data_IF_620045572336
#
_entry.id   IF_620045572336
#
_cell.length_a   1.000
_cell.length_b   1.000
_cell.length_c   1.000
_cell.angle_alpha   90.00
_cell.angle_beta   90.00
_cell.angle_gamma   90.00
#
_symmetry.space_group_name_H-M   'P 1'
#
loop_
_entity.id
_entity.type
_entity.pdbx_description
1 polymer ?
#
# COMPACT_ATOMS: atom_id res chain seq x y z
N UNK A 1 32.19 22.95 13.67
CA UNK A 1 31.46 22.19 11.79
C UNK A 1 32.22 21.00 11.07
N UNK A 2 31.72 20.19 11.06
CA UNK A 2 32.37 18.74 10.18
C UNK A 2 31.44 19.05 8.77
N UNK A 3 32.20 19.10 7.66
CA UNK A 3 31.11 19.40 6.87
C UNK A 3 31.60 17.64 6.20
N UNK A 4 30.68 17.73 5.34
CA UNK A 4 30.39 16.76 4.10
C UNK A 4 29.46 15.64 3.84
N UNK A 5 28.01 15.59 3.89
CA UNK A 5 27.27 14.57 3.92
C UNK A 5 26.16 14.81 2.80
N UNK A 6 26.33 15.98 2.35
CA UNK A 6 25.15 16.68 1.20
C UNK A 6 25.18 16.05 -0.13
N UNK A 7 26.60 15.16 -0.52
CA UNK A 7 26.50 15.62 -2.36
C UNK A 7 26.54 14.03 -2.97
N UNK A 8 25.84 13.36 -2.64
CA UNK A 8 26.05 11.97 -3.23
C UNK A 8 24.55 11.82 -4.14
N UNK A 9 23.52 12.86 -3.81
CA UNK A 9 22.59 12.56 -4.85
C UNK A 9 22.15 13.46 -6.00
N UNK A 10 23.48 14.29 -6.09
CA UNK A 10 23.18 15.16 -7.64
C UNK A 10 23.74 13.99 -9.05
N UNK A 11 24.67 12.71 -8.60
CA UNK A 11 25.00 11.59 -9.85
C UNK A 11 23.80 11.41 -10.40
N UNK A 12 22.94 11.11 -10.03
CA UNK A 12 21.82 10.27 -10.53
C UNK A 12 21.19 10.95 -11.47
N UNK A 13 21.34 12.36 -12.21
CA UNK A 13 20.32 12.83 -13.06
C UNK A 13 21.43 13.12 -14.06
N UNK A 14 22.61 13.04 -14.33
CA UNK A 14 23.73 13.08 -14.87
C UNK A 14 23.61 12.72 -16.14
N UNK A 15 22.97 11.83 -16.35
CA UNK A 15 22.44 10.85 -17.91
C UNK A 15 21.27 10.91 -19.28
N UNK A 16 21.59 11.71 -20.36
CA UNK A 16 20.42 11.91 -21.02
C UNK A 16 19.29 10.69 -21.52
N UNK A 17 18.69 10.60 -21.86
CA UNK A 17 17.63 9.55 -21.95
C UNK A 17 17.83 8.51 -23.28
N UNK A 18 18.63 8.73 -24.08
CA UNK A 18 18.64 7.79 -25.33
C UNK A 18 20.21 7.20 -25.37
N UNK A 19 20.52 6.41 -24.50
CA UNK A 19 20.89 5.04 -24.48
C UNK A 19 21.19 4.65 -23.27
N UNK A 20 20.34 3.62 -23.39
CA UNK A 20 20.54 2.52 -22.54
C UNK A 20 22.32 2.18 -21.94
N UNK A 21 22.87 2.76 -21.38
CA UNK A 21 24.36 2.24 -20.93
C UNK A 21 24.26 1.04 -19.57
N UNK A 22 24.92 -0.12 -19.76
CA UNK A 22 24.50 -1.06 -18.38
C UNK A 22 25.62 -0.13 -17.32
N UNK A 23 26.27 0.62 -17.73
CA UNK A 23 26.88 1.52 -16.43
C UNK A 23 26.45 2.11 -15.69
N UNK A 24 25.30 2.68 -16.47
CA UNK A 24 23.86 3.86 -15.54
C UNK A 24 23.44 3.25 -14.63
N UNK A 25 23.31 2.16 -14.94
CA UNK A 25 22.43 1.14 -13.72
C UNK A 25 23.29 0.49 -12.80
N UNK A 26 24.14 0.13 -13.44
CA UNK A 26 25.05 -0.42 -12.29
C UNK A 26 25.83 0.61 -11.13
N UNK A 27 25.90 2.31 -11.70
CA UNK A 27 26.25 3.30 -10.72
C UNK A 27 25.20 3.41 -9.81
N UNK A 28 23.60 3.06 -10.27
CA UNK A 28 22.24 3.42 -9.57
C UNK A 28 22.18 1.90 -8.35
N UNK A 29 22.92 0.89 -9.20
CA UNK A 29 22.65 -0.45 -8.10
C UNK A 29 23.86 0.06 -6.50
N UNK A 30 24.92 0.00 -7.50
CA UNK A 30 25.80 0.59 -6.16
C UNK A 30 25.53 1.59 -5.28
N UNK A 31 24.86 3.01 -5.43
CA UNK A 31 24.34 3.82 -4.85
C UNK A 31 23.42 3.50 -3.72
N UNK A 32 22.53 1.94 -4.18
CA UNK A 32 21.05 1.40 -3.72
C UNK A 32 21.81 -0.03 -2.50
N UNK A 33 23.38 -0.31 -3.03
CA UNK A 33 23.80 -1.21 -1.84
C UNK A 33 24.35 -0.17 -0.84
N UNK A 34 25.37 0.82 -0.82
CA UNK A 34 25.60 1.48 0.08
C UNK A 34 24.42 2.17 1.03
N UNK A 35 23.52 3.16 0.52
CA UNK A 35 22.22 3.11 1.00
C UNK A 35 21.44 2.46 1.63
N UNK A 36 21.16 0.45 1.19
CA UNK A 36 20.58 -0.21 1.98
C UNK A 36 21.82 -0.46 3.29
N UNK A 37 22.77 -0.70 3.30
CA UNK A 37 24.40 -0.88 3.89
C UNK A 37 23.95 0.57 5.39
N UNK A 38 23.88 1.52 4.70
CA UNK A 38 23.49 2.60 6.06
C UNK A 38 22.11 2.14 6.29
N UNK A 39 21.33 2.13 5.34
CA UNK A 39 19.80 1.99 6.42
C UNK A 39 19.70 0.83 7.30
N UNK A 40 20.74 -0.13 7.03
CA UNK A 40 20.47 -1.31 7.95
C UNK A 40 21.63 -1.13 9.27
N UNK A 41 22.23 -0.28 9.29
CA UNK A 41 23.41 0.54 10.30
C UNK A 41 22.91 0.24 11.98
N UNK A 42 22.71 -0.73 12.49
CA UNK A 42 22.45 -0.56 14.11
C UNK A 42 23.10 0.82 14.92
N UNK A 43 23.76 1.48 14.57
CA UNK A 43 23.59 2.71 14.53
C UNK A 43 22.30 4.21 14.68
N UNK A 44 21.85 3.64 14.03
CA UNK A 44 20.00 4.23 13.64
C UNK A 44 18.87 3.40 14.68
N UNK A 45 19.07 2.55 15.20
CA UNK A 45 18.07 2.08 16.50
C UNK A 45 18.27 2.95 18.02
N UNK A 46 17.05 3.99 17.68
CA UNK A 46 17.23 4.73 18.64
C UNK A 46 16.96 3.47 19.76
N UNK A 47 17.87 4.20 20.93
CA UNK A 47 17.81 3.55 22.68
C UNK A 47 16.42 3.38 23.29
N UNK A 48 15.91 2.99 23.14
CA UNK A 48 14.31 2.90 24.43
C UNK A 48 15.43 2.92 25.98
N UNK A 49 14.37 3.84 26.46
CA UNK A 49 14.33 3.71 27.77
C UNK A 49 14.92 2.59 28.75
N UNK A 50 16.21 2.73 29.38
CA UNK A 50 16.43 2.12 30.89
C UNK A 50 15.74 0.64 31.34
N UNK A 51 16.46 0.13 32.20
CA UNK A 51 16.74 1.07 33.45
C UNK A 51 18.12 0.74 33.77
N UNK A 52 19.03 1.55 34.09
CA UNK A 52 19.93 2.32 35.20
C UNK A 52 20.04 1.39 36.71
N UNK A 53 20.88 0.49 37.25
CA UNK A 53 20.78 0.12 38.24
C UNK A 53 22.59 -0.95 38.54
N UNK A 54 23.48 -0.43 38.51
CA UNK A 54 24.42 -1.03 39.43
C UNK A 54 24.58 -0.05 40.53
N UNK A 55 24.01 -1.23 41.41
CA UNK A 55 23.92 -1.82 42.81
C UNK A 55 25.23 -1.74 43.85
N UNK A 56 26.12 -0.49 44.09
CA UNK A 56 26.79 -0.84 45.09
C UNK A 56 25.69 -1.26 46.44
N UNK A 57 26.64 -1.72 47.69
CA UNK A 57 25.75 -2.26 48.89
C UNK A 57 25.59 -1.19 50.21
N UNK A 58 24.68 -0.94 50.91
CA UNK A 58 24.96 -0.49 51.83
C UNK A 58 23.66 -1.15 53.14
N UNK A 59 23.89 -1.39 54.39
CA UNK A 59 23.00 -2.71 55.04
C UNK A 59 22.06 -2.09 56.36
N UNK A 60 21.09 -3.22 56.20
CA UNK A 60 20.63 -3.39 57.49
C UNK A 60 19.28 -2.11 58.07
N UNK A 61 18.18 -3.14 58.34
CA UNK A 61 17.13 -2.99 59.21
C UNK A 61 16.01 -1.87 60.21
N UNK A 62 15.21 -3.25 59.84
CA UNK A 62 13.72 -3.30 60.62
C UNK A 62 12.22 -2.64 60.51
N UNK A 63 11.25 -3.13 60.73
CA UNK A 63 10.16 -3.49 60.42
C UNK A 63 8.93 -2.36 60.62
N UNK A 64 7.83 -2.24 60.22
CA UNK A 64 6.27 -3.15 60.56
C UNK A 64 5.11 -2.39 60.16
N UNK A 65 4.03 -3.16 59.58
CA UNK A 65 2.98 -2.72 60.00
C UNK A 65 2.20 -2.07 59.06
N UNK A 66 0.92 -1.99 59.14
CA UNK A 66 -0.34 -2.15 58.17
C UNK A 66 -1.59 -1.93 58.80
N UNK A 67 -3.18 -1.50 58.12
CA UNK A 67 -3.43 -1.11 57.04
C UNK A 67 -4.59 -0.69 56.67
N UNK A 68 -5.04 -0.77 55.31
CA UNK A 68 -6.84 -0.71 55.45
C UNK A 68 -7.06 1.51 54.17
N UNK A 69 -7.83 1.44 53.04
CA UNK A 69 -8.40 1.88 53.08
C UNK A 69 -7.88 3.55 52.39
N UNK A 70 -8.06 4.08 51.09
CA UNK A 70 -9.39 4.64 50.69
C UNK A 70 -9.25 4.97 48.81
N UNK A 71 -10.30 4.10 48.18
CA UNK A 71 -11.16 4.16 46.95
C UNK A 71 -11.22 5.41 46.53
N UNK A 72 -10.30 5.80 45.27
CA UNK A 72 -11.18 6.41 44.45
C UNK A 72 -10.54 6.24 42.82
N UNK A 73 -12.02 6.24 41.93
CA UNK A 73 -11.63 5.94 40.71
C UNK A 73 -11.30 6.83 39.66
N UNK A 74 -10.21 7.02 38.77
CA UNK A 74 -9.58 7.87 37.58
C UNK A 74 -9.74 6.84 36.42
N UNK A 75 -10.31 7.32 35.32
CA UNK A 75 -10.47 6.07 34.32
C UNK A 75 -9.11 5.85 33.54
N UNK A 76 -8.75 4.95 33.29
CA UNK A 76 -7.37 4.28 32.04
C UNK A 76 -8.38 4.57 30.95
N UNK A 77 -7.47 5.90 30.08
CA UNK A 77 -7.93 5.86 28.44
C UNK A 77 -7.00 4.88 28.29
N UNK A 78 -8.08 4.23 27.33
CA UNK A 78 -7.19 3.23 25.67
C UNK A 78 -6.26 3.79 25.70
N UNK A 79 -4.80 3.23 25.96
CA UNK A 79 -3.36 2.83 25.45
C UNK A 79 -3.48 1.45 24.73
N UNK A 80 -4.83 1.31 23.43
CA UNK A 80 -3.96 0.22 22.20
C UNK A 80 -3.00 0.61 21.75
N UNK A 81 -1.54 0.44 22.21
CA UNK A 81 -0.52 0.51 21.45
C UNK A 81 -0.19 -0.61 20.73
N UNK A 82 -0.87 -0.51 19.39
CA UNK A 82 -0.06 -2.20 18.75
C UNK A 82 1.96 -1.64 18.47
N UNK A 83 2.21 -2.93 18.98
CA UNK A 83 4.11 -2.78 18.79
C UNK A 83 3.92 -2.21 17.13
N UNK A 84 4.67 -1.31 16.72
CA UNK A 84 5.38 -1.41 15.95
C UNK A 84 6.90 -1.75 15.93
N UNK A 85 7.28 -2.26 15.23
CA UNK A 85 8.59 -2.41 15.56
C UNK A 85 9.30 -0.78 15.31
N UNK A 86 10.83 -1.07 16.50
CA UNK A 86 11.49 -0.32 16.30
C UNK A 86 11.91 0.15 14.75
N UNK A 87 11.69 0.72 13.77
CA UNK A 87 12.34 1.14 12.33
C UNK A 87 13.22 1.46 12.76
N UNK A 88 14.56 1.22 11.80
CA UNK A 88 15.56 1.77 12.01
C UNK A 88 15.74 3.32 11.16
N UNK A 89 16.02 4.89 12.04
CA UNK A 89 15.63 5.68 11.87
C UNK A 89 16.19 6.22 11.12
N UNK A 90 17.43 5.44 10.48
CA UNK A 90 17.96 5.77 9.25
C UNK A 90 16.92 5.11 7.93
N UNK A 91 16.58 3.96 8.11
CA UNK A 91 15.74 3.61 7.08
C UNK A 91 14.48 4.07 7.31
N UNK A 92 13.49 5.14 8.14
CA UNK A 92 12.35 5.40 7.91
C UNK A 92 12.82 6.81 7.09
N UNK A 93 13.92 7.69 7.60
CA UNK A 93 14.45 8.66 6.98
C UNK A 93 14.83 8.33 4.89
N UNK A 94 14.94 7.70 4.83
CA UNK A 94 15.51 7.00 3.50
C UNK A 94 14.43 6.78 2.59
N UNK A 95 13.43 6.02 3.37
CA UNK A 95 12.10 5.84 2.62
C UNK A 95 11.36 7.25 2.68
N UNK A 96 11.34 8.12 3.47
CA UNK A 96 11.22 9.43 3.29
C UNK A 96 11.68 10.61 2.34
N UNK A 97 13.20 10.50 1.84
CA UNK A 97 13.90 10.73 1.20
C UNK A 97 13.58 10.06 -0.33
N UNK A 98 13.42 9.51 -0.39
CA UNK A 98 12.94 8.55 -1.96
C UNK A 98 12.05 8.84 -2.26
N UNK A 99 11.04 9.00 -1.31
CA UNK A 99 9.23 9.26 -1.91
C UNK A 99 9.32 10.57 -2.17
N UNK A 100 10.12 11.41 -1.33
CA UNK A 100 9.92 13.04 -1.39
C UNK A 100 10.94 13.34 -2.86
N UNK A 101 11.79 12.43 -3.42
CA UNK A 101 12.45 12.50 -4.80
C UNK A 101 11.25 12.16 -5.55
N UNK A 102 10.68 10.83 -5.43
CA UNK A 102 10.02 10.50 -6.50
C UNK A 102 8.66 11.63 -6.69
N UNK A 103 8.45 12.27 -5.79
CA UNK A 103 7.17 13.31 -5.97
C UNK A 103 7.83 14.42 -6.87
N UNK A 104 8.98 14.97 -6.25
CA UNK A 104 9.80 16.15 -6.74
C UNK A 104 10.34 16.19 -8.90
N UNK A 105 10.63 14.68 -8.41
CA UNK A 105 10.84 14.20 -10.41
C UNK A 105 10.34 12.96 -10.47
N UNK A 106 8.61 13.33 -10.97
CA UNK A 106 7.83 12.49 -11.10
C UNK A 106 8.55 11.39 -12.59
N UNK A 107 9.08 12.03 -13.49
CA UNK A 107 9.87 11.39 -14.75
C UNK A 107 10.82 10.28 -13.90
N UNK A 108 11.64 10.46 -12.74
CA UNK A 108 12.04 9.07 -12.28
C UNK A 108 11.11 7.95 -11.92
N UNK A 109 10.47 8.21 -11.35
CA UNK A 109 9.30 7.53 -10.79
C UNK A 109 9.00 6.44 -12.05
N UNK A 110 8.05 7.00 -13.23
CA UNK A 110 8.03 6.55 -14.19
C UNK A 110 9.09 5.81 -15.03
N UNK A 111 10.14 6.20 -15.06
CA UNK A 111 11.24 5.39 -15.86
C UNK A 111 12.16 4.23 -15.23
N UNK A 112 12.34 5.03 -13.91
CA UNK A 112 13.52 4.02 -12.98
C UNK A 112 12.91 3.51 -11.84
N UNK A 113 11.59 4.64 -11.43
CA UNK A 113 11.01 3.95 -9.85
C UNK A 113 10.68 2.39 -9.73
N UNK A 114 10.18 1.72 -10.86
CA UNK A 114 9.88 0.48 -10.56
C UNK A 114 11.30 -0.77 -10.36
N UNK A 115 12.35 0.23 -11.21
CA UNK A 115 13.62 -0.96 -10.68
C UNK A 115 14.44 -0.59 -9.74
N UNK A 116 14.54 0.65 -8.85
CA UNK A 116 14.54 1.01 -7.59
C UNK A 116 13.98 0.46 -6.54
N UNK A 117 13.06 0.70 -6.76
CA UNK A 117 11.69 -0.12 -5.38
C UNK A 117 12.37 -1.56 -5.42
N UNK A 118 12.05 -2.94 -6.40
CA UNK A 118 12.80 -3.76 -6.73
C UNK A 118 13.95 -4.22 -6.90
N UNK A 119 14.99 -3.36 -6.44
CA UNK A 119 16.44 -3.38 -5.74
C UNK A 119 16.41 -3.23 -4.50
N UNK A 120 15.46 -2.34 -4.07
CA UNK A 120 15.33 -1.74 -2.43
C UNK A 120 14.55 -3.05 -1.62
N UNK A 121 13.74 -4.10 -2.61
CA UNK A 121 12.98 -5.41 -1.92
C UNK A 121 14.58 -6.56 -2.11
N UNK A 122 15.77 -6.25 -3.05
CA UNK A 122 16.21 -7.69 -2.71
C UNK A 122 17.53 -7.26 -1.61
N UNK A 123 17.85 -6.07 -1.22
CA UNK A 123 18.59 -5.41 -0.68
C UNK A 123 18.23 -5.18 0.86
N UNK A 124 17.05 -5.44 1.10
CA UNK A 124 16.42 -4.88 2.36
C UNK A 124 15.17 -5.88 2.62
N UNK A 125 14.34 -6.02 4.03
CA UNK A 125 13.21 -6.50 4.18
C UNK A 125 12.05 -5.60 3.41
N UNK A 126 11.41 -6.73 2.27
CA UNK A 126 10.26 -5.94 1.42
C UNK A 126 9.43 -5.58 2.48
N UNK A 127 8.75 -6.72 3.31
CA UNK A 127 8.13 -6.16 3.98
C UNK A 127 8.11 -4.62 5.05
N UNK A 128 9.00 -4.07 5.24
CA UNK A 128 9.48 -2.81 5.79
C UNK A 128 9.51 -2.16 4.98
N UNK A 129 9.90 -2.34 4.15
CA UNK A 129 9.79 -1.37 2.59
C UNK A 129 8.00 -1.15 2.40
N UNK A 130 7.41 -1.92 2.15
CA UNK A 130 6.22 -1.73 2.11
C UNK A 130 4.92 -1.20 2.90
N UNK A 131 5.19 -1.57 4.29
CA UNK A 131 4.89 -0.90 5.30
C UNK A 131 5.56 0.57 5.64
N UNK A 132 6.39 0.85 5.28
CA UNK A 132 6.63 2.05 5.78
C UNK A 132 6.39 3.09 4.54
N UNK A 133 6.67 2.86 3.05
CA UNK A 133 6.20 3.48 2.13
C UNK A 133 4.18 3.79 2.34
N UNK A 134 3.59 2.96 2.82
CA UNK A 134 2.30 2.80 2.91
C UNK A 134 1.94 3.87 4.18
N UNK A 135 2.67 3.88 5.73
CA UNK A 135 2.88 5.03 6.32
C UNK A 135 2.88 6.24 5.92
N UNK A 136 4.08 6.36 4.99
CA UNK A 136 4.18 8.36 4.14
C UNK A 136 2.91 8.51 3.32
N UNK A 137 2.82 7.34 2.34
CA UNK A 137 1.92 7.24 1.65
C UNK A 137 0.23 7.68 2.35
N UNK A 138 0.36 7.49 3.42
CA UNK A 138 -0.71 7.99 4.26
C UNK A 138 -1.41 9.46 4.41
N UNK A 139 -0.22 10.60 4.66
CA UNK A 139 0.38 11.41 5.06
C UNK A 139 0.35 12.16 4.10
N UNK A 140 0.54 11.92 2.06
CA UNK A 140 0.86 12.89 0.95
C UNK A 140 -0.35 13.52 0.66
N UNK A 141 0.09 14.31 0.86
CA UNK A 141 -0.74 15.96 0.14
C UNK A 141 -1.30 15.58 -1.40
N UNK A 142 0.00 15.22 -2.20
CA UNK A 142 -0.72 15.21 -3.66
C UNK A 142 -0.75 14.07 -3.71
N UNK A 143 -2.52 13.91 -3.78
CA UNK A 143 -3.27 12.56 -4.38
C UNK A 143 -2.79 12.07 -5.60
N UNK A 144 -2.52 13.05 -6.87
CA UNK A 144 -1.64 12.46 -7.52
C UNK A 144 -0.85 12.04 -7.71
N UNK A 145 0.27 12.17 -7.29
CA UNK A 145 1.51 11.76 -6.82
C UNK A 145 1.11 10.48 -6.25
N UNK A 146 0.87 10.45 -4.93
CA UNK A 146 0.18 9.08 -4.06
C UNK A 146 -0.59 7.64 -4.71
N UNK A 147 -1.29 8.56 -5.71
CA UNK A 147 -2.45 7.77 -6.69
C UNK A 147 -0.88 6.53 -7.28
N UNK A 148 -0.12 7.76 -8.51
CA UNK A 148 0.82 6.56 -8.90
C UNK A 148 1.78 5.88 -8.69
N UNK A 149 1.93 6.75 -7.12
CA UNK A 149 2.98 5.36 -6.45
C UNK A 149 2.21 4.20 -6.18
N UNK A 150 1.01 4.37 -5.23
CA UNK A 150 0.61 3.30 -5.42
C UNK A 150 0.10 2.12 -6.44
N UNK A 151 -0.11 2.67 -7.74
CA UNK A 151 -0.12 1.95 -8.94
C UNK A 151 1.14 1.43 -9.20
N UNK A 152 1.88 2.04 -8.87
CA UNK A 152 3.74 1.39 -9.12
C UNK A 152 3.90 0.43 -8.31
N UNK A 153 3.53 0.20 -6.90
CA UNK A 153 3.78 -0.50 -5.98
C UNK A 153 3.02 -1.60 -5.82
N UNK A 154 1.47 -1.20 -6.47
CA UNK A 154 1.06 -2.93 -6.62
C UNK A 154 1.35 -3.44 -7.60
N UNK A 155 1.65 -3.12 -8.72
CA UNK A 155 2.26 -3.78 -9.92
C UNK A 155 3.24 -4.31 -9.93
N UNK A 156 4.63 -3.57 -8.92
CA UNK A 156 5.79 -4.23 -8.17
C UNK A 156 5.58 -5.46 -7.43
N UNK A 157 4.15 -5.62 -6.67
CA UNK A 157 3.73 -6.47 -5.87
C UNK A 157 3.18 -7.94 -6.27
N UNK A 158 2.45 -7.48 -7.51
CA UNK A 158 1.81 -8.66 -8.36
C UNK A 158 2.81 -9.12 -9.55
N UNK A 159 3.51 -8.48 -9.97
CA UNK A 159 4.70 -9.19 -10.80
C UNK A 159 5.90 -9.48 -10.84
N UNK A 160 6.13 -8.84 -9.44
CA UNK A 160 7.84 -8.88 -9.00
C UNK A 160 8.34 -10.14 -8.67
N UNK A 161 9.39 -11.24 -9.19
CA UNK A 161 9.84 -12.46 -8.71
C UNK A 161 10.09 -12.27 -6.98
N UNK A 162 10.98 -11.15 -6.22
CA UNK A 162 11.03 -10.97 -4.99
C UNK A 162 9.96 -10.89 -3.89
N UNK A 163 9.24 -10.35 -4.52
CA UNK A 163 7.77 -10.83 -2.96
C UNK A 163 7.14 -11.93 -3.51
N UNK A 164 7.47 -12.89 -3.79
CA UNK A 164 6.83 -14.03 -3.64
C UNK A 164 6.35 -14.77 -2.29
N UNK A 165 7.69 -14.17 -1.11
CA UNK A 165 7.29 -14.73 0.13
C UNK A 165 6.11 -13.82 0.28
N UNK A 166 6.24 -12.11 0.68
CA UNK A 166 5.61 -11.39 0.76
C UNK A 166 4.47 -11.58 0.16
N UNK A 167 3.46 -12.02 -0.80
CA UNK A 167 2.38 -12.06 -1.81
C UNK A 167 1.66 -13.50 -0.95
N UNK A 168 2.78 -14.29 -0.40
CA UNK A 168 1.81 -15.49 0.14
C UNK A 168 1.49 -15.33 1.67
N UNK A 169 2.29 -14.29 2.37
CA UNK A 169 2.18 -14.13 3.77
C UNK A 169 0.88 -13.08 3.45
N UNK A 170 0.50 -11.91 2.26
CA UNK A 170 -0.88 -11.46 2.37
C UNK A 170 -1.72 -11.95 1.80
N UNK A 171 -1.51 -13.31 0.81
CA UNK A 171 -2.50 -13.74 0.60
C UNK A 171 -3.44 -14.85 1.63
N UNK A 172 -2.27 -15.22 3.12
CA UNK A 172 -2.92 -16.23 4.01
C UNK A 172 -3.71 -15.35 5.06
N UNK A 173 -3.17 -14.05 5.34
CA UNK A 173 -3.81 -13.01 6.32
C UNK A 173 -3.58 -14.53 8.03
N UNK A 174 -2.60 -15.11 8.03
CA UNK A 174 -2.82 -16.28 9.13
C UNK A 174 -2.74 -15.01 10.57
N UNK A 175 -1.37 -14.49 10.22
CA UNK A 175 -0.75 -13.95 11.69
C UNK A 175 -0.97 -12.62 11.30
N UNK A 176 -1.20 -11.92 12.67
CA UNK A 176 -1.64 -10.41 13.09
C UNK A 176 -0.76 -9.48 12.27
N UNK A 177 0.58 -9.91 12.31
CA UNK A 177 1.73 -8.78 11.50
C UNK A 177 1.08 -8.99 9.94
N UNK A 178 0.50 -10.09 9.41
CA UNK A 178 -0.05 -9.59 7.81
C UNK A 178 -1.05 -9.45 7.66
N UNK A 179 -1.95 -8.81 8.72
CA UNK A 179 -3.30 -8.35 8.86
C UNK A 179 -2.66 -7.17 9.68
N UNK A 180 -2.43 -6.78 9.78
CA UNK A 180 -1.34 -5.03 10.21
C UNK A 180 -0.45 -4.32 8.81
N UNK A 181 -0.21 -5.40 7.94
CA UNK A 181 0.71 -4.81 6.83
C UNK A 181 -0.81 -4.38 5.89
N UNK A 182 -1.72 -5.71 5.69
CA UNK A 182 -2.67 -5.49 5.25
C UNK A 182 -3.88 -4.34 5.04
N UNK A 183 -4.12 -3.94 6.37
CA UNK A 183 -4.25 -2.94 6.93
C UNK A 183 -3.84 -1.47 6.45
N UNK A 184 -2.22 -1.77 6.67
CA UNK A 184 -1.56 -0.21 6.25
C UNK A 184 -1.60 0.10 5.14
N UNK A 185 -1.58 -1.14 4.02
CA UNK A 185 -1.54 -1.07 2.47
C UNK A 185 -2.72 -0.86 1.97
N UNK A 186 -4.04 -1.11 2.39
CA UNK A 186 -5.13 -1.17 2.60
C UNK A 186 -5.52 0.18 2.09
N UNK A 187 -5.37 1.06 3.24
CA UNK A 187 -5.75 2.39 3.83
C UNK A 187 -4.78 3.45 2.78
N UNK A 188 -3.24 3.44 2.35
CA UNK A 188 -2.99 3.67 1.39
C UNK A 188 -3.21 3.06 0.03
N UNK A 189 -3.61 2.66 -0.20
CA UNK A 189 -4.21 1.98 -1.47
C UNK A 189 -5.17 2.34 -2.08
N UNK A 190 -6.11 3.20 -1.33
CA UNK A 190 -7.16 3.81 -1.57
C UNK A 190 -7.41 4.83 -2.08
N UNK A 191 -6.23 5.64 -2.42
CA UNK A 191 -5.52 6.67 -3.52
C UNK A 191 -5.87 6.36 -5.00
N UNK A 192 -5.67 4.46 -5.07
CA UNK A 192 -6.21 3.98 -6.41
C UNK A 192 -7.45 3.06 -6.14
N UNK A 193 -8.68 2.75 -6.86
CA UNK A 193 -9.69 2.50 -6.57
C UNK A 193 -9.37 0.83 -6.89
N UNK A 194 -8.67 1.01 -7.93
CA UNK A 194 -8.36 -0.43 -9.22
C UNK A 194 -7.73 -0.95 -8.11
N UNK A 195 -6.48 -0.44 -7.56
CA UNK A 195 -5.18 -1.33 -7.00
C UNK A 195 -6.18 -1.42 -5.55
N UNK A 196 -7.15 -0.90 -5.09
CA UNK A 196 -7.58 -1.67 -3.84
C UNK A 196 -8.32 -3.09 -3.91
N UNK A 197 -8.88 -2.82 -5.02
CA UNK A 197 -9.61 -4.06 -5.62
C UNK A 197 -8.60 -5.67 -6.04
N UNK A 198 -7.71 -5.00 -6.36
CA UNK A 198 -6.23 -5.83 -6.88
C UNK A 198 -6.11 -6.23 -5.48
N UNK A 199 -5.66 -5.44 -4.79
CA UNK A 199 -4.87 -6.17 -3.56
C UNK A 199 -6.36 -6.95 -2.56
N UNK A 200 -7.34 -6.64 -2.42
CA UNK A 200 -8.35 -7.53 -1.94
C UNK A 200 -8.36 -9.11 -2.98
N UNK A 201 -8.26 -9.13 -3.83
CA UNK A 201 -8.20 -9.95 -4.50
C UNK A 201 -7.20 -10.76 -4.53
N UNK A 202 -5.62 -10.18 -4.25
CA UNK A 202 -4.59 -11.06 -3.58
C UNK A 202 -4.52 -11.64 -2.49
N UNK A 203 -5.39 -10.90 -1.33
CA UNK A 203 -6.12 -11.48 -0.04
C UNK A 203 -7.12 -12.18 0.22
N UNK A 204 -7.48 -12.88 -0.72
CA UNK A 204 -8.93 -14.02 -0.93
C UNK A 204 -10.38 -12.72 -0.35
N UNK A 205 -10.61 -11.70 -0.30
CA UNK A 205 -11.31 -11.22 0.57
C UNK A 205 -12.36 -11.03 -0.50
N UNK A 206 -13.08 -11.62 -1.01
CA UNK A 206 -13.85 -11.27 -2.69
C UNK A 206 -15.08 -10.58 -1.69
N UNK A 207 -15.16 -10.71 -0.72
CA UNK A 207 -16.99 -9.89 -0.04
C UNK A 207 -16.41 -8.74 -0.36
N UNK A 208 -15.51 -8.07 0.25
CA UNK A 208 -15.21 -6.90 0.16
C UNK A 208 -14.18 -6.56 -1.13
N UNK A 209 -14.12 -6.97 -1.73
CA UNK A 209 -13.77 -7.03 -3.25
C UNK A 209 -15.14 -6.46 -3.95
N UNK A 210 -16.04 -7.28 -3.62
CA UNK A 210 -17.55 -7.19 -4.53
C UNK A 210 -18.13 -5.62 -3.87
N UNK A 211 -18.22 -5.42 -2.24
CA UNK A 211 -18.61 -4.37 -1.51
C UNK A 211 -18.11 -3.19 -2.28
N UNK A 212 -16.52 -2.94 -2.40
CA UNK A 212 -15.92 -1.82 -3.33
C UNK A 212 -16.33 -1.74 -4.96
N UNK A 213 -16.41 -2.66 -5.75
CA UNK A 213 -17.15 -2.87 -6.72
C UNK A 213 -18.53 -2.74 -6.64
N UNK A 214 -19.49 -2.91 -5.77
CA UNK A 214 -20.30 -1.84 -5.45
C UNK A 214 -20.54 0.06 -5.79
N UNK A 215 -19.15 0.22 -4.79
CA UNK A 215 -18.81 1.86 -4.75
C UNK A 215 -18.45 2.33 -5.97
N UNK A 216 -17.92 1.39 -6.68
CA UNK A 216 -17.71 1.90 -7.83
C UNK A 216 -18.42 2.64 -9.06
N UNK A 217 -20.16 2.76 -8.91
CA UNK A 217 -20.96 3.01 -9.64
C UNK A 217 -21.19 4.98 -9.32
N UNK A 218 -20.91 4.76 -8.22
CA UNK A 218 -20.87 6.30 -7.31
C UNK A 218 -19.12 6.98 -7.63
N UNK A 219 -18.45 6.73 -8.40
CA UNK A 219 -17.01 7.21 -9.01
C UNK A 219 -17.16 7.57 -10.08
N UNK A 220 -16.75 8.95 -10.76
CA UNK A 220 -16.53 9.58 -11.93
C UNK A 220 -15.98 8.08 -12.51
N UNK A 221 -16.32 8.08 -13.85
CA UNK A 221 -15.55 7.07 -14.82
C UNK A 221 -14.71 7.80 -15.57
N UNK A 222 -13.42 7.63 -15.45
CA UNK A 222 -12.53 8.51 -16.34
C UNK A 222 -11.73 7.18 -16.96
N UNK A 223 -11.23 7.86 -18.48
CA UNK A 223 -10.90 6.30 -19.13
C UNK A 223 -8.82 6.16 -18.43
N UNK A 224 -8.68 6.66 -17.24
CA UNK A 224 -7.53 6.41 -16.66
C UNK A 224 -7.90 5.13 -16.44
N UNK A 225 -9.28 5.60 -15.32
CA UNK A 225 -9.68 4.22 -14.93
C UNK A 225 -10.55 3.24 -15.01
N UNK A 226 -11.01 3.16 -16.73
CA UNK A 226 -11.25 2.22 -17.45
C UNK A 226 -9.83 1.32 -17.96
N UNK A 227 -9.12 2.24 -18.16
CA UNK A 227 -7.69 1.55 -18.45
C UNK A 227 -7.04 0.68 -17.50
N UNK A 228 -7.07 1.06 -15.88
CA UNK A 228 -6.56 0.95 -14.87
C UNK A 228 -7.87 -0.71 -14.97
N UNK A 229 -9.05 -0.76 -14.93
CA UNK A 229 -9.73 -1.99 -14.59
C UNK A 229 -9.32 -3.12 -15.96
N UNK A 230 -9.52 -2.47 -17.01
CA UNK A 230 -9.14 -3.55 -18.48
C UNK A 230 -7.12 -4.18 -18.05
N UNK A 231 -6.04 -3.34 -17.19
CA UNK A 231 -4.92 -3.79 -16.86
C UNK A 231 -5.36 -5.03 -15.79
N UNK A 232 -6.24 -4.67 -14.90
CA UNK A 232 -6.60 -5.34 -13.18
C UNK A 232 -7.15 -6.72 -13.87
N UNK A 233 -7.93 -6.99 -15.34
CA UNK A 233 -8.63 -8.05 -16.10
C UNK A 233 -7.80 -8.72 -16.71
N UNK A 234 -6.29 -8.05 -17.65
CA UNK A 234 -5.22 -8.48 -17.83
C UNK A 234 -4.72 -9.67 -17.01
N UNK A 235 -4.27 -9.02 -15.64
CA UNK A 235 -3.92 -9.31 -14.50
C UNK A 235 -4.28 -10.53 -13.89
N UNK A 236 -6.22 -11.15 -13.84
CA UNK A 236 -6.71 -11.92 -13.77
C UNK A 236 -6.05 -13.31 -14.38
N UNK A 237 -6.05 -13.13 -15.73
CA UNK A 237 -5.28 -14.12 -16.36
C UNK A 237 -4.38 -14.87 -16.49
N UNK A 238 -3.40 -13.52 -15.65
CA UNK A 238 -1.75 -13.58 -15.68
C UNK A 238 -1.43 -14.61 -14.17
N UNK A 239 -0.60 -15.72 -14.12
CA UNK A 239 0.01 -16.87 -13.56
C UNK A 239 -0.33 -16.49 -11.81
N UNK A 240 -0.14 -15.32 -11.30
CA UNK A 240 -0.36 -14.73 -10.48
C UNK A 240 -1.60 -15.15 -9.46
N UNK A 241 -2.79 -15.06 -10.16
CA UNK A 241 -4.42 -14.96 -10.29
C UNK A 241 -4.46 -16.56 -10.59
N UNK A 242 -3.62 -17.06 -10.83
CA UNK A 242 -3.93 -18.92 -11.20
C UNK A 242 -5.27 -19.46 -9.71
N UNK A 243 -4.68 -19.49 -8.39
CA UNK A 243 -6.05 -19.56 -7.25
C UNK A 243 -7.09 -19.08 -7.76
N UNK A 244 -7.16 -18.10 -7.92
CA UNK A 244 -8.50 -17.24 -8.04
C UNK A 244 -9.08 -17.87 -9.13
N UNK A 245 -8.48 -18.29 -10.32
CA UNK A 245 -9.06 -18.60 -11.56
C UNK A 245 -9.74 -20.09 -11.18
N UNK A 246 -8.85 -20.76 -10.47
CA UNK A 246 -9.11 -22.23 -9.90
C UNK A 246 -10.22 -21.86 -8.89
N UNK A 247 -10.45 -21.12 -8.04
CA UNK A 247 -11.56 -20.76 -7.13
C UNK A 247 -13.28 -20.60 -7.94
N UNK A 248 -12.89 -20.05 -8.59
CA UNK A 248 -13.90 -19.58 -9.99
C UNK A 248 -15.09 -21.00 -10.15
N UNK A 249 -14.13 -22.19 -9.96
CA UNK A 249 -14.92 -23.40 -10.16
C UNK A 249 -15.33 -23.85 -8.82
N UNK A 250 -15.30 -23.20 -7.66
CA UNK A 250 -15.99 -23.49 -6.11
C UNK A 250 -17.24 -22.29 -5.92
N UNK A 251 -18.20 -22.48 -7.04
CA UNK A 251 -19.12 -21.04 -6.69
C UNK A 251 -20.22 -20.97 -5.37
N UNK A 252 -19.73 -22.68 -4.98
CA UNK A 252 -21.07 -22.67 -3.19
C UNK A 252 -19.67 -21.23 -2.49
N UNK A 253 -18.38 -22.10 -2.38
CA UNK A 253 -17.57 -21.68 -1.41
C UNK A 253 -17.72 -19.81 -1.69
N UNK A 254 -17.17 -19.52 -3.10
CA UNK A 254 -16.95 -18.11 -3.20
C UNK A 254 -17.87 -17.07 -4.12
N UNK A 255 -19.21 -17.35 -4.10
CA UNK A 255 -20.40 -16.60 -4.24
C UNK A 255 -20.19 -15.11 -4.83
N UNK A 256 -19.16 -14.34 -3.61
CA UNK A 256 -18.89 -12.72 -4.27
C UNK A 256 -17.50 -13.00 -5.04
N UNK A 257 -16.76 -13.88 -5.45
CA UNK A 257 -15.90 -13.66 -6.53
C UNK A 257 -16.63 -13.74 -7.71
N UNK A 258 -17.84 -14.08 -7.98
CA UNK A 258 -18.26 -14.28 -9.12
C UNK A 258 -19.24 -13.18 -9.62
N UNK A 259 -19.35 -12.61 -8.44
CA UNK A 259 -20.24 -11.64 -8.42
C UNK A 259 -19.70 -10.34 -8.42
N UNK A 260 -18.23 -10.12 -7.97
CA UNK A 260 -17.30 -9.08 -8.13
C UNK A 260 -17.13 -9.29 -9.61
N UNK A 261 -16.42 -10.29 -10.24
CA UNK A 261 -16.17 -10.54 -11.75
C UNK A 261 -17.37 -10.02 -12.33
N UNK A 262 -18.30 -10.37 -12.23
CA UNK A 262 -19.34 -9.79 -12.99
C UNK A 262 -19.75 -8.12 -12.84
N UNK A 263 -19.39 -7.78 -11.56
CA UNK A 263 -19.25 -6.24 -11.52
C UNK A 263 -18.08 -5.66 -11.99
N UNK A 264 -16.95 -6.15 -12.23
CA UNK A 264 -16.03 -6.07 -13.07
C UNK A 264 -16.79 -5.52 -14.79
N UNK A 265 -16.97 -6.86 -15.73
CA UNK A 265 -17.55 -6.62 -16.63
C UNK A 265 -18.58 -5.95 -17.37
N UNK A 266 -19.65 -5.73 -16.04
CA UNK A 266 -20.32 -4.58 -16.51
C UNK A 266 -19.91 -2.75 -16.06
N UNK A 267 -18.73 -2.74 -15.49
CA UNK A 267 -17.79 -1.31 -15.50
C UNK A 267 -17.16 -1.14 -17.31
N UNK A 268 -16.95 -2.03 -17.75
CA UNK A 268 -16.01 -2.04 -18.75
C UNK A 268 -16.37 -1.87 -20.20
N UNK A 269 -16.17 -0.98 -21.18
CA UNK A 269 -16.75 -0.83 -22.39
C UNK A 269 -16.76 -2.51 -23.01
N UNK A 270 -16.70 -2.72 -24.01
CA UNK A 270 -16.56 -3.72 -24.89
C UNK A 270 -15.53 -3.49 -25.61
N UNK A 271 -14.05 -3.90 -24.73
CA UNK A 271 -13.35 -4.07 -25.13
C UNK A 271 -12.76 -5.50 -25.29
N UNK A 272 -11.50 -5.82 -25.31
CA UNK A 272 -10.90 -6.90 -25.29
C UNK A 272 -10.81 -7.55 -24.06
N UNK A 273 -10.93 -6.63 -23.09
CA UNK A 273 -10.81 -7.39 -21.69
C UNK A 273 -12.02 -7.53 -21.48
N UNK A 274 -13.14 -6.93 -21.39
CA UNK A 274 -14.41 -7.51 -21.38
C UNK A 274 -14.67 -8.75 -22.04
N UNK A 275 -14.34 -9.10 -23.23
CA UNK A 275 -14.75 -10.26 -23.93
C UNK A 275 -13.44 -11.46 -23.46
N UNK A 276 -12.44 -10.82 -22.44
CA UNK A 276 -11.52 -12.12 -21.97
C UNK A 276 -12.08 -12.81 -20.95
N UNK A 277 -12.70 -11.30 -20.04
CA UNK A 277 -13.43 -11.73 -18.68
C UNK A 277 -14.74 -12.69 -18.65
N UNK A 278 -15.92 -12.27 -19.59
CA UNK A 278 -16.67 -12.71 -20.10
C UNK A 278 -16.67 -14.53 -20.62
N UNK A 279 -15.46 -14.22 -21.70
CA UNK A 279 -15.12 -15.89 -22.23
C UNK A 279 -15.05 -16.71 -20.82
N UNK A 280 -14.13 -16.24 -20.10
CA UNK A 280 -13.50 -16.72 -18.90
C UNK A 280 -14.83 -16.97 -17.63
N UNK A 281 -16.14 -16.51 -17.99
CA UNK A 281 -17.20 -16.56 -17.03
C UNK A 281 -17.91 -17.75 -17.51
N UNK A 282 -18.09 -17.62 -19.14
CA UNK A 282 -19.04 -18.37 -19.72
C UNK A 282 -18.12 -19.74 -19.06
N UNK A 283 -17.26 -20.06 -18.99
CA UNK A 283 -16.47 -21.33 -18.83
C UNK A 283 -16.93 -21.84 -16.95
N UNK A 284 -17.29 -21.10 -16.34
CA UNK A 284 -18.01 -21.61 -15.12
C UNK A 284 -19.22 -21.77 -14.87
N UNK A 285 -19.09 -23.37 -14.35
CA UNK A 285 -20.45 -24.12 -14.27
C UNK A 285 -21.48 -23.89 -13.55
N UNK A 286 -23.17 -23.52 -14.49
CA UNK A 286 -24.11 -22.52 -14.22
C UNK A 286 -24.81 -22.58 -12.81
N UNK A 287 -24.98 -20.84 -12.86
CA UNK A 287 -24.78 -20.91 -11.09
C UNK A 287 -26.15 -20.22 -10.68
N UNK A 288 -27.29 -21.95 -10.30
CA UNK A 288 -28.24 -22.01 -10.06
C UNK A 288 -28.33 -21.91 -8.16
N UNK A 289 -27.23 -21.65 -7.37
CA UNK A 289 -27.12 -22.08 -6.05
C UNK A 289 -26.55 -20.54 -5.35
N UNK A 290 -27.28 -19.08 -5.56
CA UNK A 290 -27.03 -18.18 -4.92
C UNK A 290 -27.58 -17.99 -3.54
N UNK A 291 -26.90 -19.09 -2.86
CA UNK A 291 -27.20 -18.97 -1.34
C UNK A 291 -26.18 -18.72 -0.38
N UNK A 292 -25.82 -17.39 0.14
CA UNK A 292 -24.58 -17.54 1.10
C UNK A 292 -24.92 -16.96 2.10
N UNK A 293 -24.16 -18.10 2.79
CA UNK A 293 -24.08 -17.91 4.20
C UNK A 293 -22.99 -16.83 4.53
N UNK A 294 -23.01 -15.68 5.86
CA UNK A 294 -22.29 -14.67 6.14
C UNK A 294 -20.66 -15.79 6.54
N UNK A 295 -18.94 -15.67 6.14
CA UNK A 295 -18.24 -15.97 7.14
C UNK A 295 -17.78 -15.32 7.93
N UNK A 296 -17.51 -15.23 9.08
CA UNK A 296 -16.77 -14.02 10.00
C UNK A 296 -15.53 -14.20 9.88
N UNK A 297 -15.12 -13.10 9.98
CA UNK A 297 -13.72 -12.42 9.57
C UNK A 297 -13.55 -11.46 10.11
N UNK A 298 -11.85 -11.18 11.70
CA UNK A 298 -11.83 -10.67 12.26
C UNK A 298 -10.92 -8.96 11.94
N UNK A 299 -11.36 -8.88 10.77
CA UNK A 299 -11.17 -7.44 10.23
C UNK A 299 -12.45 -6.94 10.38
N UNK A 300 -12.72 -5.45 10.65
CA UNK A 300 -13.84 -4.23 10.19
C UNK A 300 -13.52 -3.93 9.38
N UNK A 301 -14.36 -4.38 8.53
CA UNK A 301 -14.27 -4.04 6.79
C UNK A 301 -15.57 -2.83 6.55
N UNK A 302 -16.25 -2.45 8.24
CA UNK A 302 -16.81 -1.19 7.74
C UNK A 302 -15.76 -0.09 7.69
N UNK A 303 -15.02 -0.63 9.11
CA UNK A 303 -14.13 0.61 9.20
C UNK A 303 -13.62 1.32 7.70
N UNK A 304 -13.19 -0.16 6.98
CA UNK A 304 -12.01 0.06 5.61
C UNK A 304 -12.93 0.98 4.31
N UNK A 305 -14.36 0.07 4.38
CA UNK A 305 -15.08 0.94 3.80
C UNK A 305 -15.65 2.60 3.63
N UNK A 306 -15.69 2.68 4.69
CA UNK A 306 -15.66 4.56 4.94
C UNK A 306 -14.16 4.91 4.81
N UNK A 307 -13.23 4.89 5.31
CA UNK A 307 -11.64 5.17 4.95
C UNK A 307 -12.15 5.35 3.40
N UNK A 308 -12.19 4.14 2.51
CA UNK A 308 -12.33 4.42 1.48
C UNK A 308 -13.39 5.56 0.75
N UNK A 309 -14.35 5.41 1.12
CA UNK A 309 -15.25 6.64 0.53
C UNK A 309 -14.99 8.17 0.82
N UNK A 310 -14.55 8.34 1.58
CA UNK A 310 -13.92 9.85 2.71
C UNK A 310 -12.39 10.13 1.61
N UNK A 311 -11.76 9.28 1.23
CA UNK A 311 -10.47 9.35 0.40
C UNK A 311 -11.03 9.32 -1.10
N UNK A 312 -11.83 8.45 -1.68
CA UNK A 312 -12.27 8.74 -3.05
C UNK A 312 -13.42 10.65 -3.05
N UNK A 313 -13.81 10.93 -2.00
CA UNK A 313 -14.50 12.44 -2.18
C UNK A 313 -13.34 12.98 -2.01
N UNK A 314 -12.33 12.80 -1.36
CA UNK A 314 -11.29 14.04 -1.31
C UNK A 314 -10.51 14.12 -2.87
N UNK A 315 -10.40 13.41 -3.72
CA UNK A 315 -9.91 13.12 -5.10
C UNK A 315 -10.94 13.47 -5.80
N UNK A 316 -12.22 13.41 -5.78
CA UNK A 316 -13.22 14.30 -6.11
C UNK A 316 -13.30 15.79 -5.88
N UNK A 317 -13.50 16.29 -4.71
CA UNK A 317 -13.30 17.54 -4.75
C UNK A 317 -11.96 18.27 -5.13
N UNK A 318 -10.74 17.57 -5.13
CA UNK A 318 -9.80 17.96 -5.89
C UNK A 318 -9.80 18.14 -7.23
N UNK A 319 -10.57 17.47 -8.01
CA UNK A 319 -10.83 17.49 -9.11
C UNK A 319 -11.66 18.49 -9.53
N UNK A 320 -12.73 18.69 -8.91
CA UNK A 320 -13.60 19.35 -9.49
C UNK A 320 -13.08 21.33 -8.90
N UNK A 321 -12.33 21.41 -7.99
CA UNK A 321 -11.81 22.28 -8.06
C UNK A 321 -10.84 23.08 -8.88
N UNK A 322 -9.98 21.74 -9.59
CA UNK A 322 -9.07 21.93 -10.55
C UNK A 322 -9.92 22.56 -11.89
N UNK A 323 -11.33 21.48 -12.23
CA UNK A 323 -12.06 22.12 -13.10
C UNK A 323 -12.76 23.65 -12.95
N UNK A 324 -13.19 24.18 -11.91
CA UNK A 324 -12.92 25.63 -11.60
C UNK A 324 -12.42 26.59 -12.08
N UNK A 325 -11.12 26.11 -11.64
CA UNK A 325 -10.03 27.21 -11.99
C UNK A 325 -9.68 27.51 -13.64
N UNK A 326 -10.37 25.99 -14.38
CA UNK A 326 -9.41 26.66 -15.78
C UNK A 326 -10.83 26.82 -16.35
N UNK A 327 -12.33 27.35 -15.67
CA UNK A 327 -13.38 27.35 -16.87
C UNK A 327 -13.54 29.20 -16.47
N UNK A 328 -12.17 29.60 -15.48
CA UNK A 328 -11.85 31.51 -15.50
C UNK A 328 -11.05 31.75 -16.72
N UNK A 329 -11.39 32.40 -18.14
CA UNK A 329 -10.58 32.76 -19.22
C UNK A 329 -10.41 34.12 -18.52
N UNK A 330 -9.41 35.00 -18.88
CA UNK A 330 -9.24 36.69 -18.31
C UNK A 330 -10.05 37.41 -19.31
N UNK A 331 -10.98 37.55 -18.31
CA UNK A 331 -11.70 38.65 -18.90
C UNK A 331 -10.84 39.96 -18.41
N UNK A 332 -9.60 40.09 -19.36
CA UNK A 332 -8.61 41.54 -19.40
C UNK A 332 -9.44 42.18 -20.37
N UNK A 333 -10.43 42.65 -19.20
CA UNK A 333 -10.45 44.68 -19.52
C UNK A 333 -10.17 45.03 -20.88
N UNK A 334 -10.80 45.26 -21.94
CA UNK A 334 -10.87 46.23 -22.88
C UNK A 334 -11.60 47.13 -22.23
N UNK A 335 -10.75 48.49 -22.07
CA UNK A 335 -11.24 50.13 -22.20
C UNK A 335 -9.96 50.66 -22.49
#
# INVERSE_FOLDING_TARGET
>A
TPPGTSSLLPFLCSVPAHRCSPSSSQVILKDLEVLAEIASSPAGQTEGYGPSEAAEPRPSQVELHVPIRNSQLRPKGLECSPSTPTMNSYFYKFMINLLKRFSSERKLLETRGAFIIRQLCLLLNAENIFHSMADILLREEDLKFASTMVHTLNTILLTSSELFQLRNQLKDLRTPESRNLFCCLYRSWCHNPVTTVSLCFLTQNYKHAYDLIQKFGDLEVTVDFLTEVDKLVQLIECPIFTYLRLQLLDVKNNPYLIKALYGLLMLLPQSSAFQLLSHRLQCVPNPELMQSAPASSTIDYTELLQHFDKVQSKHLEVRHQRAGRAEQPERRVVL
#
